data_IF_446482735934
#
_entry.id   IF_446482735934
#
_cell.length_a   1.000
_cell.length_b   1.000
_cell.length_c   1.000
_cell.angle_alpha   90.00
_cell.angle_beta   90.00
_cell.angle_gamma   90.00
#
_symmetry.space_group_name_H-M   'P 1'
#
loop_
_entity.id
_entity.type
_entity.pdbx_description
1 polymer ?
#
# COMPACT_ATOMS: atom_id res chain seq x y z
N UNK A 1 29.58 -15.43 -14.56
CA UNK A 1 28.84 -15.12 -13.36
C UNK A 1 27.96 -13.70 -13.73
N UNK A 2 26.79 -14.09 -14.10
CA UNK A 2 25.82 -13.15 -14.57
C UNK A 2 24.99 -12.82 -12.62
N UNK A 3 25.54 -12.05 -12.48
CA UNK A 3 24.75 -11.36 -11.12
C UNK A 3 22.97 -11.18 -11.60
N UNK A 4 22.53 -11.96 -11.88
CA UNK A 4 21.08 -11.84 -12.39
C UNK A 4 20.39 -11.81 -11.05
N UNK A 5 19.86 -10.46 -10.68
CA UNK A 5 18.78 -10.05 -9.79
C UNK A 5 18.35 -10.96 -9.52
N UNK A 6 17.61 -12.13 -8.27
CA UNK A 6 16.57 -12.93 -8.32
C UNK A 6 15.22 -12.25 -8.71
N UNK A 7 14.25 -13.00 -9.32
CA UNK A 7 12.96 -12.37 -9.10
C UNK A 7 12.24 -12.41 -7.80
N UNK A 8 11.30 -11.50 -7.07
CA UNK A 8 10.68 -11.78 -6.56
C UNK A 8 9.83 -13.63 -6.10
N UNK A 9 9.71 -13.70 -7.16
CA UNK A 9 8.82 -15.22 -7.45
C UNK A 9 10.04 -16.44 -6.99
N UNK A 10 11.36 -16.20 -7.39
CA UNK A 10 12.48 -17.09 -7.24
C UNK A 10 12.83 -16.69 -5.65
N UNK A 11 12.79 -16.05 -5.28
CA UNK A 11 13.30 -15.79 -3.42
C UNK A 11 12.06 -16.13 -2.78
N UNK A 12 10.85 -15.92 -3.22
CA UNK A 12 9.76 -16.87 -2.63
C UNK A 12 9.61 -18.25 -2.51
N UNK A 13 10.45 -19.00 -3.45
CA UNK A 13 10.65 -19.82 -4.01
C UNK A 13 11.79 -20.76 -3.18
N UNK A 14 12.98 -20.01 -3.06
CA UNK A 14 13.67 -20.32 -2.41
C UNK A 14 13.70 -19.95 -0.70
N UNK A 15 12.95 -19.09 -0.24
CA UNK A 15 12.59 -18.91 1.24
C UNK A 15 11.76 -20.29 1.54
N UNK A 16 10.89 -20.47 0.50
CA UNK A 16 9.91 -22.12 0.77
C UNK A 16 10.87 -23.36 0.97
N UNK A 17 12.07 -23.03 0.30
CA UNK A 17 13.03 -24.08 0.95
C UNK A 17 13.78 -24.02 1.94
N UNK A 18 13.69 -22.89 2.77
CA UNK A 18 14.28 -22.96 3.77
C UNK A 18 15.40 -21.97 3.99
N UNK A 19 15.73 -20.95 3.05
CA UNK A 19 15.88 -19.80 2.84
C UNK A 19 16.19 -18.67 3.35
N UNK A 20 16.11 -18.28 4.50
CA UNK A 20 15.99 -17.09 5.32
C UNK A 20 16.22 -15.62 4.49
N UNK A 21 17.60 -15.61 4.00
CA UNK A 21 18.10 -14.59 3.50
C UNK A 21 17.50 -14.15 2.18
N UNK A 22 16.83 -15.10 1.32
CA UNK A 22 15.20 -15.02 0.86
C UNK A 22 14.27 -13.98 0.82
N UNK A 23 13.73 -14.41 2.41
CA UNK A 23 12.93 -13.91 2.73
C UNK A 23 13.37 -12.33 3.15
N UNK A 24 14.39 -12.40 3.96
CA UNK A 24 14.89 -10.90 4.24
C UNK A 24 15.14 -10.18 3.09
N UNK A 25 15.15 -10.25 1.58
CA UNK A 25 15.37 -9.63 0.47
C UNK A 25 13.88 -9.20 -0.33
N UNK A 26 13.07 -10.33 -0.20
CA UNK A 26 11.56 -9.66 -0.21
C UNK A 26 10.92 -8.90 0.75
N UNK A 27 10.91 -8.84 2.01
CA UNK A 27 11.30 -8.01 2.94
C UNK A 27 11.32 -6.62 2.55
N UNK A 28 12.90 -6.64 2.42
CA UNK A 28 13.22 -5.25 2.28
C UNK A 28 12.92 -4.81 1.01
N UNK A 29 12.43 -5.38 -0.05
CA UNK A 29 12.04 -5.13 -1.41
C UNK A 29 10.28 -4.58 -1.40
N UNK A 30 9.84 -4.57 -0.64
CA UNK A 30 8.61 -4.82 -0.43
C UNK A 30 7.85 -4.12 1.15
N UNK A 31 8.46 -3.66 2.26
CA UNK A 31 7.88 -3.49 2.99
C UNK A 31 7.31 -1.55 2.99
N UNK A 32 8.71 -1.07 2.55
CA UNK A 32 7.56 0.80 2.40
C UNK A 32 5.76 0.19 1.55
N UNK A 33 6.11 -0.37 0.69
CA UNK A 33 5.36 -0.09 -0.53
C UNK A 33 3.85 -1.19 0.40
N UNK A 34 3.91 -2.15 1.29
CA UNK A 34 2.82 -2.84 1.79
C UNK A 34 2.44 -1.58 3.23
N UNK A 35 3.74 -0.87 3.83
CA UNK A 35 3.77 -0.03 4.59
C UNK A 35 2.68 0.86 4.60
N UNK A 36 2.92 1.53 3.28
CA UNK A 36 2.58 3.14 2.82
C UNK A 36 1.21 2.74 2.10
N UNK A 37 0.65 1.47 1.81
CA UNK A 37 -0.37 1.00 1.25
C UNK A 37 -1.40 0.72 2.40
N UNK A 38 -0.59 0.23 3.16
CA UNK A 38 -1.84 0.18 4.28
C UNK A 38 -2.01 1.90 5.40
N UNK A 39 -1.04 2.19 5.68
CA UNK A 39 -1.03 3.91 6.20
C UNK A 39 -2.05 4.57 5.53
N UNK A 40 -2.02 4.70 4.17
CA UNK A 40 -2.83 5.48 3.73
C UNK A 40 -4.04 5.27 3.43
N UNK A 41 -4.98 3.88 4.00
CA UNK A 41 -6.16 3.84 4.23
C UNK A 41 -6.30 3.39 5.54
N UNK A 42 -5.20 3.68 6.64
CA UNK A 42 -5.67 3.51 8.26
C UNK A 42 -5.25 4.60 8.77
N UNK A 43 -6.10 5.39 9.43
CA UNK A 43 -5.76 6.45 10.05
C UNK A 43 -4.92 6.06 11.30
N UNK A 44 -4.51 5.49 11.62
CA UNK A 44 -3.78 5.09 12.81
C UNK A 44 -2.57 3.96 12.66
N UNK A 45 -1.26 4.59 13.10
CA UNK A 45 0.01 3.80 12.59
C UNK A 45 0.00 2.26 13.58
N UNK A 46 0.02 2.71 15.09
CA UNK A 46 -0.60 1.03 15.62
C UNK A 46 -0.64 -0.36 14.83
N UNK A 47 -2.41 0.38 14.49
CA UNK A 47 -2.78 -0.72 13.60
C UNK A 47 -2.26 -1.07 12.13
N UNK A 48 -1.32 -0.07 11.60
CA UNK A 48 -0.43 -0.17 10.38
C UNK A 48 0.20 -0.97 10.70
N UNK A 49 0.93 -1.36 11.34
CA UNK A 49 2.29 -2.19 12.13
C UNK A 49 1.97 -3.33 12.47
N UNK A 50 0.96 -3.58 13.54
CA UNK A 50 0.00 -4.52 13.83
C UNK A 50 -0.68 -5.51 12.26
N UNK A 51 -0.74 -4.72 10.84
CA UNK A 51 -1.31 -4.92 10.25
C UNK A 51 -0.16 -5.89 9.25
N UNK A 52 1.08 -5.06 9.49
CA UNK A 52 2.45 -5.09 8.82
C UNK A 52 2.73 -6.57 9.13
N UNK A 53 2.84 -6.82 10.53
CA UNK A 53 3.41 -7.75 11.23
C UNK A 53 2.22 -9.07 10.91
N UNK A 54 1.43 -8.82 10.61
CA UNK A 54 -0.02 -10.23 10.08
C UNK A 54 0.52 -10.83 9.06
N UNK A 55 0.74 -9.13 7.88
CA UNK A 55 0.49 -9.81 6.28
C UNK A 55 1.84 -10.34 5.94
N UNK A 56 3.29 -10.20 6.90
CA UNK A 56 4.62 -10.81 6.83
C UNK A 56 4.53 -12.34 7.30
N UNK A 57 3.54 -12.61 8.67
CA UNK A 57 3.18 -13.67 8.97
C UNK A 57 2.30 -14.66 7.90
N UNK A 58 1.49 -13.86 7.39
CA UNK A 58 0.76 -15.05 6.34
C UNK A 58 1.91 -14.89 4.87
N UNK A 59 2.69 -14.66 4.80
CA UNK A 59 3.51 -14.19 3.69
C UNK A 59 4.46 -15.78 4.23
N UNK A 60 4.76 -15.77 5.17
CA UNK A 60 5.85 -17.02 5.81
C UNK A 60 5.17 -18.43 6.00
N UNK A 61 3.64 -18.54 6.31
CA UNK A 61 2.67 -19.41 6.68
C UNK A 61 2.68 -19.81 5.39
N UNK A 62 2.31 -19.37 4.11
CA UNK A 62 1.80 -19.39 2.92
C UNK A 62 3.10 -20.10 2.23
N UNK A 63 4.23 -20.36 2.23
CA UNK A 63 5.42 -19.99 1.63
C UNK A 63 5.49 -21.12 1.08
N UNK A 64 5.23 -22.83 1.97
CA UNK A 64 5.34 -23.74 1.35
C UNK A 64 4.11 -24.28 0.36
N UNK A 65 3.17 -23.48 0.60
CA UNK A 65 2.24 -23.95 -0.61
C UNK A 65 2.18 -23.05 -2.03
N UNK A 66 3.34 -21.56 -1.88
CA UNK A 66 3.63 -20.45 -2.86
C UNK A 66 3.27 -21.47 -4.34
N UNK A 67 2.50 -21.33 -4.98
CA UNK A 67 2.61 -21.27 -6.74
C UNK A 67 2.99 -19.70 -7.38
N UNK A 68 3.80 -19.69 -8.35
CA UNK A 68 3.98 -18.27 -9.09
C UNK A 68 3.26 -17.77 -10.24
N UNK A 69 1.56 -18.33 -10.22
CA UNK A 69 0.62 -18.00 -10.94
C UNK A 69 0.31 -16.64 -11.08
N UNK A 70 0.83 -15.94 -10.63
CA UNK A 70 0.52 -14.49 -10.49
C UNK A 70 2.07 -13.82 -10.34
N UNK A 71 2.34 -12.25 -10.64
CA UNK A 71 3.31 -11.67 -9.94
C UNK A 71 3.27 -11.73 -8.06
N UNK A 72 4.87 -11.79 -7.71
CA UNK A 72 4.76 -11.50 -6.19
C UNK A 72 3.96 -10.08 -5.69
N UNK A 73 4.19 -9.15 -6.34
CA UNK A 73 3.35 -8.01 -5.78
C UNK A 73 2.14 -8.73 -5.71
N UNK A 74 1.37 -8.76 -6.42
CA UNK A 74 -0.43 -8.95 -6.80
C UNK A 74 -0.47 -9.91 -5.97
N UNK A 75 0.38 -11.19 -5.50
CA UNK A 75 -0.31 -11.73 -4.11
C UNK A 75 -0.25 -11.00 -2.94
N UNK A 76 1.31 -10.52 -2.82
CA UNK A 76 1.44 -10.21 -1.61
C UNK A 76 0.52 -9.09 -1.09
N UNK A 77 0.15 -8.29 -1.79
CA UNK A 77 -1.18 -7.09 -1.98
C UNK A 77 -2.64 -7.46 -1.87
N UNK A 78 -2.61 -8.59 -2.24
CA UNK A 78 -3.89 -9.41 -2.02
C UNK A 78 -3.97 -9.24 -0.47
N UNK A 79 -2.78 -10.24 -0.17
CA UNK A 79 -2.66 -10.53 1.46
C UNK A 79 -3.13 -9.17 2.30
N UNK A 80 -2.40 -8.14 2.26
CA UNK A 80 -2.38 -6.56 2.40
C UNK A 80 -3.68 -5.90 2.44
N UNK A 81 -4.84 -6.38 1.58
CA UNK A 81 -5.79 -5.70 0.89
C UNK A 81 -6.85 -6.79 2.03
N UNK A 82 -7.22 -8.44 1.48
CA UNK A 82 -7.76 -8.75 2.83
C UNK A 82 -7.29 -8.26 4.04
N UNK A 83 -6.24 -8.68 4.73
CA UNK A 83 -6.42 -8.02 5.79
C UNK A 83 -6.65 -6.79 6.33
N UNK A 84 -6.96 -5.65 5.64
CA UNK A 84 -6.78 -4.36 5.22
C UNK A 84 -8.53 -4.08 5.83
N UNK A 85 -9.27 -4.50 4.89
CA UNK A 85 -10.68 -5.03 4.81
C UNK A 85 -11.17 -5.70 5.75
N UNK A 86 -10.73 -6.76 6.25
CA UNK A 86 -11.32 -7.01 7.51
C UNK A 86 -11.05 -6.62 8.65
N UNK A 87 -9.99 -5.65 8.68
CA UNK A 87 -9.74 -4.61 10.03
C UNK A 87 -10.69 -3.30 9.66
N UNK A 88 -11.08 -2.92 8.49
CA UNK A 88 -12.34 -1.80 8.45
C UNK A 88 -13.69 -2.46 8.61
N UNK A 89 -13.37 -3.35 8.49
CA UNK A 89 -14.88 -3.88 9.34
C UNK A 89 -14.87 -4.26 10.33
N UNK A 90 -14.39 -4.96 10.94
CA UNK A 90 -14.50 -4.46 12.42
C UNK A 90 -14.29 -3.57 12.75
N UNK A 91 -13.52 -2.25 12.47
CA UNK A 91 -13.41 -0.85 13.10
C UNK A 91 -14.84 -0.33 12.60
N UNK A 92 -15.56 -0.64 12.11
CA UNK A 92 -16.84 -0.09 11.47
C UNK A 92 -17.91 -0.69 12.53
N UNK A 93 -17.85 -2.19 12.83
CA UNK A 93 -18.86 -2.66 13.98
C UNK A 93 -18.54 -2.12 14.94
N UNK A 94 -17.45 -1.81 15.27
CA UNK A 94 -16.65 -1.43 17.03
C UNK A 94 -17.48 0.03 17.11
N UNK A 95 -17.35 1.14 16.03
CA UNK A 95 -18.15 2.70 15.83
C UNK A 95 -18.97 2.24 16.01
N UNK A 96 -19.96 1.99 15.69
CA UNK A 96 -21.22 1.35 16.22
C UNK A 96 -21.96 0.94 17.83
N UNK A 97 -20.69 1.01 18.44
CA UNK A 97 -20.66 1.28 20.01
C UNK A 97 -19.79 2.06 20.38
N UNK A 98 -20.56 3.09 21.35
CA UNK A 98 -19.79 4.38 21.18
C UNK A 98 -18.49 4.52 22.23
N UNK A 99 -17.76 4.59 21.34
CA UNK A 99 -16.17 4.50 22.53
C UNK A 99 -15.29 5.49 21.55
N UNK A 100 -14.81 6.21 23.00
CA UNK A 100 -14.38 7.76 22.32
C UNK A 100 -12.85 7.35 21.64
N UNK A 101 -12.52 8.53 20.49
CA UNK A 101 -11.69 8.29 19.59
C UNK A 101 -10.48 9.02 20.00
N UNK A 102 -9.36 8.54 19.98
CA UNK A 102 -7.92 9.26 20.30
C UNK A 102 -7.28 9.65 18.88
N UNK A 103 -7.00 10.52 19.09
CA UNK A 103 -6.22 11.27 17.68
C UNK A 103 -4.96 11.26 17.08
N UNK A 104 -4.92 11.08 15.71
CA UNK A 104 -4.19 10.60 15.08
C UNK A 104 -2.59 11.66 14.85
N UNK A 105 -1.24 11.25 14.89
CA UNK A 105 -0.61 11.97 14.13
C UNK A 105 0.17 11.91 13.08
N UNK A 106 -0.24 12.74 12.17
CA UNK A 106 -0.50 12.81 10.53
C UNK A 106 0.96 13.29 9.86
N UNK A 107 2.13 13.58 10.87
CA UNK A 107 3.37 14.24 10.76
C UNK A 107 4.39 13.47 9.73
N UNK A 108 4.56 12.05 10.09
CA UNK A 108 5.72 11.36 10.08
C UNK A 108 6.03 11.06 8.40
N UNK A 109 4.73 11.23 7.08
CA UNK A 109 4.82 10.77 6.20
C UNK A 109 5.46 12.00 4.90
N UNK A 110 5.47 13.20 5.39
CA UNK A 110 5.97 14.15 4.85
C UNK A 110 7.30 13.90 5.03
N UNK A 111 7.83 13.93 5.88
CA UNK A 111 9.35 13.47 5.96
C UNK A 111 10.74 12.06 5.21
N UNK A 112 9.71 11.36 5.03
CA UNK A 112 10.22 10.19 4.17
C UNK A 112 9.99 11.00 2.78
N UNK A 113 9.19 11.50 2.59
CA UNK A 113 9.50 11.79 0.77
C UNK A 113 10.42 12.94 0.19
N UNK A 114 10.72 13.66 1.31
CA UNK A 114 11.61 14.45 1.83
C UNK A 114 12.91 13.98 1.05
N UNK A 115 13.66 12.75 1.60
CA UNK A 115 15.09 12.25 2.05
C UNK A 115 15.91 12.55 0.64
N UNK A 116 15.03 12.18 -0.72
CA UNK A 116 15.89 11.68 -2.09
C UNK A 116 16.41 13.11 -2.45
N UNK A 117 16.74 14.25 -2.31
CA UNK A 117 16.64 15.44 -3.46
C UNK A 117 17.88 16.14 -2.43
N UNK A 118 19.51 16.53 -2.92
CA UNK A 118 20.11 17.15 -3.56
C UNK A 118 19.59 18.93 -3.77
N UNK A 119 17.80 19.22 -3.34
CA UNK A 119 17.63 20.41 -3.51
C UNK A 119 17.88 21.63 -2.88
N UNK A 120 17.68 22.89 -3.64
CA UNK A 120 17.58 23.90 -2.89
C UNK A 120 16.61 24.34 -1.80
N UNK A 121 16.66 24.63 -0.90
CA UNK A 121 15.61 24.72 0.25
C UNK A 121 14.09 25.67 0.11
N UNK A 122 14.00 26.17 -1.28
CA UNK A 122 12.87 26.69 -1.34
C UNK A 122 12.32 25.48 -2.44
N UNK A 123 12.88 25.03 -2.92
CA UNK A 123 12.33 23.46 -3.90
C UNK A 123 11.97 22.41 -3.03
N UNK A 124 13.22 22.31 -2.04
CA UNK A 124 12.07 21.05 -1.48
C UNK A 124 11.32 21.95 -0.25
N UNK A 125 11.17 23.06 0.52
CA UNK A 125 9.44 23.29 0.93
C UNK A 125 8.42 23.08 -0.50
N UNK A 126 8.56 24.29 -1.13
CA UNK A 126 7.81 23.66 -2.15
C UNK A 126 7.46 21.87 -2.39
N UNK A 127 7.97 20.98 -2.80
CA UNK A 127 7.98 19.48 -2.85
C UNK A 127 6.97 18.94 -2.07
N UNK A 128 7.52 19.61 -0.75
CA UNK A 128 6.97 18.97 1.03
C UNK A 128 5.31 19.82 1.07
N UNK A 129 5.15 20.73 0.47
CA UNK A 129 3.65 21.15 0.34
C UNK A 129 2.80 20.56 -0.80
N UNK A 130 3.39 20.05 -1.91
CA UNK A 130 2.60 19.41 -2.95
C UNK A 130 2.38 18.18 -2.52
N UNK A 131 3.42 17.45 -2.07
CA UNK A 131 3.33 16.38 -1.00
C UNK A 131 1.54 16.01 -0.35
N UNK A 132 2.27 16.58 0.89
CA UNK A 132 1.60 17.01 2.30
C UNK A 132 0.04 17.25 1.17
N UNK A 133 0.16 18.24 -0.11
CA UNK A 133 -1.35 18.21 -0.26
C UNK A 133 -1.98 17.05 -0.76
N UNK A 134 -1.19 16.47 -1.55
CA UNK A 134 -1.36 15.25 -2.51
C UNK A 134 -2.24 13.90 -1.23
N UNK A 135 -0.98 13.91 0.20
CA UNK A 135 -1.76 13.17 0.90
C UNK A 135 -3.45 13.45 1.45
N UNK A 136 -3.09 14.74 1.86
CA UNK A 136 -4.52 15.01 2.43
C UNK A 136 -5.44 14.85 1.17
N UNK A 137 -5.22 15.27 -0.06
CA UNK A 137 -6.12 14.42 -1.53
C UNK A 137 -6.65 13.11 -1.51
N UNK A 138 -5.91 12.31 -1.06
CA UNK A 138 -6.10 10.86 -1.17
C UNK A 138 -6.93 10.37 0.02
N UNK A 139 -6.36 11.15 1.19
CA UNK A 139 -7.77 10.61 2.50
C UNK A 139 -8.99 11.08 2.44
N UNK A 140 -9.32 12.31 1.23
CA UNK A 140 -10.71 12.93 0.97
C UNK A 140 -11.42 11.37 -0.32
N UNK A 141 -10.28 10.47 -0.54
CA UNK A 141 -11.50 10.10 -1.67
C UNK A 141 -11.77 8.87 -1.03
N UNK A 142 -13.07 8.31 -1.69
CA UNK A 142 -13.63 6.89 -0.91
C UNK A 142 -12.98 6.06 -0.88
N UNK A 143 -13.36 5.53 -0.07
CA UNK A 143 -12.41 4.25 0.59
C UNK A 143 -12.16 2.71 -0.28
N UNK A 144 -13.34 2.37 -1.68
CA UNK A 144 -12.48 1.85 -2.44
C UNK A 144 -11.91 2.56 -3.74
N UNK A 145 -12.30 3.69 -3.81
CA UNK A 145 -11.34 4.89 -5.06
C UNK A 145 -10.12 4.74 -4.66
N UNK A 146 -9.84 5.26 -2.96
CA UNK A 146 -8.47 4.96 -2.45
C UNK A 146 -7.79 3.89 -2.72
N UNK A 147 -8.25 2.54 -2.28
CA UNK A 147 -7.80 1.55 -2.38
C UNK A 147 -7.36 1.08 -3.89
N UNK A 148 -8.35 1.47 -4.95
CA UNK A 148 -7.93 0.89 -6.35
C UNK A 148 -6.48 2.07 -6.92
N UNK A 149 -6.53 3.53 -6.83
CA UNK A 149 -5.78 4.03 -6.59
C UNK A 149 -4.42 3.48 -6.04
N UNK A 150 -4.01 3.29 -4.37
CA UNK A 150 -2.92 3.19 -3.96
C UNK A 150 -2.39 1.81 -4.60
N UNK A 151 -3.28 0.85 -4.92
CA UNK A 151 -2.73 -0.29 -5.46
C UNK A 151 -2.42 -0.07 -6.66
N UNK A 152 -2.77 1.02 -7.59
CA UNK A 152 -1.89 1.08 -8.87
C UNK A 152 -0.47 1.95 -8.30
N UNK A 153 -0.81 2.98 -7.78
CA UNK A 153 0.49 4.44 -7.36
C UNK A 153 1.26 3.45 -6.55
N UNK A 154 1.07 2.69 -5.49
CA UNK A 154 2.15 1.64 -4.44
C UNK A 154 2.45 0.63 -5.02
N UNK A 155 1.65 0.03 -5.64
CA UNK A 155 1.89 -1.69 -6.35
C UNK A 155 2.22 -1.40 -7.39
N UNK A 156 1.70 -0.51 -8.43
CA UNK A 156 2.64 -0.36 -9.72
C UNK A 156 1.35 -1.57 -10.69
N UNK A 157 0.07 -2.04 -10.07
CA UNK A 157 -0.79 -3.10 -10.47
C UNK A 157 -1.20 -2.65 -11.90
N UNK A 158 -1.80 -3.36 -12.63
CA UNK A 158 -2.58 -3.24 -13.55
C UNK A 158 -4.25 -3.28 -13.40
N UNK A 159 -5.27 -2.65 -14.19
CA UNK A 159 -6.53 -2.87 -13.66
C UNK A 159 -6.95 -4.16 -13.16
N UNK A 160 -6.71 -4.99 -14.68
CA UNK A 160 -6.29 -6.53 -14.03
C UNK A 160 -6.14 -7.32 -12.98
N UNK A 161 -4.94 -6.83 -12.61
CA UNK A 161 -4.57 -6.90 -11.04
C UNK A 161 -5.27 -6.24 -10.09
N UNK A 162 -5.47 -5.19 -10.12
CA UNK A 162 -6.35 -4.25 -8.95
C UNK A 162 -7.89 -4.85 -8.78
N UNK A 163 -8.39 -5.47 -10.28
CA UNK A 163 -9.82 -6.30 -9.96
C UNK A 163 -9.64 -7.35 -9.67
N UNK A 164 -8.42 -7.87 -9.45
CA UNK A 164 -8.40 -9.51 -8.95
C UNK A 164 -7.70 -9.31 -7.56
N UNK A 165 -6.89 -8.22 -6.97
CA UNK A 165 -6.93 -7.95 -5.53
C UNK A 165 -8.30 -7.50 -4.97
N UNK A 166 -8.79 -6.64 -5.09
CA UNK A 166 -9.84 -5.94 -4.86
C UNK A 166 -11.47 -7.13 -5.17
N UNK A 167 -11.20 -8.04 -5.22
CA UNK A 167 -12.39 -9.04 -5.89
C UNK A 167 -13.40 -8.56 -6.21
N UNK A 168 -13.02 -7.68 -7.25
CA UNK A 168 -14.25 -6.90 -8.45
C UNK A 168 -13.98 -7.12 -9.58
N UNK A 169 -15.01 -6.71 -10.37
CA UNK A 169 -14.82 -7.07 -12.10
C UNK A 169 -13.95 -5.85 -12.48
N UNK A 170 -13.42 -5.97 -13.78
CA UNK A 170 -12.28 -5.29 -14.15
C UNK A 170 -13.43 -3.90 -14.47
N UNK A 171 -14.54 -3.86 -14.65
CA UNK A 171 -14.94 -2.51 -15.26
C UNK A 171 -15.26 -1.90 -13.64
N UNK A 172 -15.53 -2.40 -13.00
CA UNK A 172 -15.23 -1.64 -11.58
C UNK A 172 -14.19 -1.50 -11.20
N UNK A 173 -12.92 -1.95 -11.47
CA UNK A 173 -11.69 -1.48 -11.02
C UNK A 173 -11.34 -0.51 -11.76
N UNK A 174 -11.57 -0.33 -12.96
CA UNK A 174 -11.34 0.60 -13.92
C UNK A 174 -11.93 2.05 -13.69
N UNK A 175 -13.50 1.83 -13.23
CA UNK A 175 -14.14 3.10 -12.89
C UNK A 175 -13.87 3.52 -11.40
N UNK A 176 -13.82 2.87 -10.65
CA UNK A 176 -12.73 3.45 -9.28
C UNK A 176 -11.74 3.92 -9.66
N UNK A 177 -10.47 3.77 -10.03
CA UNK A 177 -9.52 4.45 -10.81
C UNK A 177 -9.42 5.56 -11.55
N UNK A 178 -10.69 5.55 -11.85
CA UNK A 178 -11.27 6.61 -12.91
C UNK A 178 -11.53 8.25 -12.43
N UNK A 179 -12.60 7.47 -11.30
CA UNK A 179 -13.36 8.46 -10.42
C UNK A 179 -12.06 8.87 -9.48
N UNK A 180 -11.03 8.33 -8.70
CA UNK A 180 -10.13 8.36 -7.72
C UNK A 180 -9.02 9.85 -8.06
N UNK A 181 -8.56 9.21 -9.88
CA UNK A 181 -7.81 10.25 -10.79
C UNK A 181 -8.72 11.48 -10.95
N UNK A 182 -10.12 11.96 -11.05
CA UNK A 182 -10.73 12.98 -11.82
C UNK A 182 -11.06 13.66 -10.58
N UNK A 183 -11.34 13.36 -8.99
CA UNK A 183 -11.26 13.36 -7.67
C UNK A 183 -10.38 14.41 -7.44
N UNK A 184 -8.77 13.40 -7.37
CA UNK A 184 -7.76 14.10 -7.08
C UNK A 184 -7.15 15.21 -7.76
N UNK A 185 -7.56 15.14 -9.85
CA UNK A 185 -7.36 16.09 -10.11
C UNK A 185 -7.83 17.62 -9.86
N UNK A 186 -8.79 17.18 -9.09
CA UNK A 186 -9.80 18.29 -9.06
C UNK A 186 -9.90 19.81 -7.44
N UNK A 187 -9.38 18.28 -6.63
CA UNK A 187 -8.46 18.66 -5.28
C UNK A 187 -6.94 19.37 -5.47
N UNK A 188 -6.24 18.89 -6.38
CA UNK A 188 -4.76 19.47 -6.60
C UNK A 188 -4.95 20.41 -7.72
N UNK A 189 -6.07 21.39 -8.19
CA UNK A 189 -6.00 22.73 -9.27
C UNK A 189 -5.07 23.79 -8.61
N UNK A 190 -4.95 23.81 -7.14
CA UNK A 190 -4.50 25.11 -6.76
C UNK A 190 -3.02 24.68 -6.30
N UNK A 191 -2.79 23.73 -7.19
CA UNK A 191 -1.20 23.24 -6.33
C UNK A 191 -0.22 22.77 -7.95
N UNK A 192 -1.19 22.83 -9.15
CA UNK A 192 -0.49 22.47 -10.14
C UNK A 192 0.20 23.66 -10.96
#
# INVERSE_FOLDING_TARGET
MTDGVDTDEALMLRFAGGDVQAFEELYRRHELRVWRYLQRNLDNRATTDELMQEVWFAVARAARGYRPIARFTTWLLTLAHNRLVDTLRATRHHERLPTVADGSDGLSLVEQLAADSQTEPLERAQSQQHAAALLAAIEQLPPEQRQAFLLHAEGELTLAEIAQVTSTSFETAKSRLRYARSKLRRLLREYA
#
